data_IF_490728015525
#
_entry.id   IF_490728015525
#
_cell.length_a   1.000
_cell.length_b   1.000
_cell.length_c   1.000
_cell.angle_alpha   90.00
_cell.angle_beta   90.00
_cell.angle_gamma   90.00
#
_symmetry.space_group_name_H-M   'P 1'
#
loop_
_entity.id
_entity.type
_entity.pdbx_description
1 polymer ?
#
# COMPACT_ATOMS: atom_id res chain seq x y z
N UNK A 1 35.36 58.78 -10.62
CA UNK A 1 33.99 58.74 -10.34
C UNK A 1 34.09 56.69 -10.52
N UNK A 2 33.81 56.04 -9.99
CA UNK A 2 33.99 54.77 -10.41
C UNK A 2 32.50 54.08 -9.96
N UNK A 3 31.96 53.53 -10.81
CA UNK A 3 30.51 53.26 -10.28
C UNK A 3 30.71 51.74 -10.19
N UNK A 4 30.02 50.96 -8.78
CA UNK A 4 29.98 49.74 -8.28
C UNK A 4 28.55 49.36 -9.07
N UNK A 5 28.61 48.21 -10.24
CA UNK A 5 27.62 47.62 -10.28
C UNK A 5 27.55 46.09 -9.61
N UNK A 6 26.53 46.38 -8.16
CA UNK A 6 25.88 45.46 -7.53
C UNK A 6 24.87 43.90 -8.83
N UNK A 7 26.15 43.14 -8.70
CA UNK A 7 25.03 42.31 -9.56
C UNK A 7 24.29 41.20 -8.16
N UNK A 8 22.58 41.46 -8.65
CA UNK A 8 21.76 40.76 -7.29
C UNK A 8 21.64 39.36 -8.42
N UNK A 9 22.52 38.56 -7.53
CA UNK A 9 22.18 36.90 -7.90
C UNK A 9 20.57 36.94 -7.67
N UNK A 10 19.80 36.59 -7.95
CA UNK A 10 18.82 35.90 -7.64
C UNK A 10 18.60 34.20 -7.54
N UNK A 11 19.23 33.80 -6.80
CA UNK A 11 18.53 32.51 -6.40
C UNK A 11 17.72 32.18 -6.65
N UNK A 12 17.08 31.64 -7.29
CA UNK A 12 15.81 30.68 -7.83
C UNK A 12 15.77 29.56 -7.16
N UNK A 13 15.51 29.73 -5.26
CA UNK A 13 15.13 28.14 -4.70
C UNK A 13 13.94 27.42 -5.50
N UNK A 14 14.21 26.75 -6.29
CA UNK A 14 13.10 25.74 -6.84
C UNK A 14 13.20 25.10 -5.47
N UNK A 15 12.07 25.30 -4.90
CA UNK A 15 10.99 24.29 -4.10
C UNK A 15 10.75 22.86 -4.55
N UNK A 16 11.36 21.84 -4.73
CA UNK A 16 11.42 20.62 -4.98
C UNK A 16 9.77 19.93 -3.70
N UNK A 17 8.91 20.05 -4.44
CA UNK A 17 7.81 19.32 -3.60
C UNK A 17 7.84 18.11 -3.74
N UNK A 18 8.88 17.40 -2.77
CA UNK A 18 8.86 16.14 -3.02
C UNK A 18 7.60 15.34 -2.48
N UNK A 19 7.00 15.05 -3.62
CA UNK A 19 5.59 14.26 -4.07
C UNK A 19 6.39 12.60 -2.91
N UNK A 20 5.13 12.54 -1.61
CA UNK A 20 5.17 11.75 -1.04
C UNK A 20 4.75 10.68 -1.76
N UNK A 21 5.79 9.43 -2.52
CA UNK A 21 5.41 8.42 -3.11
C UNK A 21 4.46 7.40 -1.64
N UNK A 22 3.10 6.95 -2.14
CA UNK A 22 2.87 6.10 -1.18
C UNK A 22 3.09 5.25 -2.16
N UNK A 23 3.89 4.33 -1.04
CA UNK A 23 4.24 2.57 -1.24
C UNK A 23 3.24 1.72 -1.00
N UNK A 24 2.11 1.87 -0.70
CA UNK A 24 0.98 1.25 0.12
C UNK A 24 -0.35 1.58 -0.10
N UNK A 25 -1.50 1.10 -0.79
CA UNK A 25 -2.68 1.28 -0.36
C UNK A 25 -3.04 1.04 1.08
N UNK A 26 -3.89 2.18 1.64
CA UNK A 26 -4.34 2.17 2.43
C UNK A 26 -6.29 2.06 2.69
N UNK A 27 -6.64 0.83 3.11
CA UNK A 27 -8.21 1.09 3.48
C UNK A 27 -8.87 1.12 4.80
N UNK A 28 -9.48 1.98 4.93
CA UNK A 28 -10.14 1.96 6.20
C UNK A 28 -11.65 1.17 5.85
N UNK A 29 -12.00 0.50 6.88
CA UNK A 29 -13.01 -0.52 6.55
C UNK A 29 -13.81 -0.86 7.80
N UNK A 30 -14.98 -0.99 8.13
CA UNK A 30 -15.85 -1.71 8.89
C UNK A 30 -15.90 -3.39 8.81
N UNK A 31 -15.69 -4.12 9.21
CA UNK A 31 -15.98 -5.75 9.15
C UNK A 31 -16.59 -6.53 9.94
N UNK A 32 -17.17 -6.86 10.36
CA UNK A 32 -18.61 -7.57 11.22
C UNK A 32 -18.61 -5.73 11.92
N UNK A 33 -18.95 -5.19 12.11
CA UNK A 33 -19.10 -3.50 12.57
C UNK A 33 -17.98 -3.53 13.88
N UNK A 34 -16.85 -3.53 13.09
CA UNK A 34 -15.60 -3.24 13.84
C UNK A 34 -14.64 -2.49 12.79
N UNK A 35 -14.09 -1.49 13.05
CA UNK A 35 -13.25 -0.22 11.82
C UNK A 35 -11.79 -0.95 12.29
N UNK A 36 -11.12 -0.99 11.01
CA UNK A 36 -10.10 -1.47 10.58
C UNK A 36 -9.19 -0.42 9.66
N UNK A 37 -8.31 -0.52 9.77
CA UNK A 37 -6.65 0.32 9.02
C UNK A 37 -6.00 -1.08 8.51
N UNK A 38 -6.43 -0.92 7.19
CA UNK A 38 -5.48 -2.49 6.54
C UNK A 38 -4.90 -1.55 5.52
N UNK A 39 -3.39 -1.80 5.15
CA UNK A 39 -2.66 -1.23 4.08
C UNK A 39 -1.99 -2.20 3.57
N UNK A 40 -1.36 -2.00 2.17
CA UNK A 40 -1.79 -3.44 1.53
C UNK A 40 -0.17 -2.73 0.42
N UNK A 41 0.83 -2.86 0.03
CA UNK A 41 1.71 -2.76 -1.63
C UNK A 41 2.92 -4.02 -1.19
N UNK A 42 3.58 -3.38 -1.82
CA UNK A 42 5.22 -4.12 -2.17
C UNK A 42 6.10 -3.80 -1.53
N UNK A 43 6.80 -5.38 -1.05
CA UNK A 43 7.92 -4.99 0.27
C UNK A 43 8.88 -3.98 -0.92
N UNK A 44 8.96 -3.57 -1.79
CA UNK A 44 10.15 -3.32 -2.35
C UNK A 44 9.82 -2.24 -3.71
N UNK A 45 9.36 -1.19 -3.64
CA UNK A 45 9.07 0.05 -4.28
C UNK A 45 10.40 0.74 -5.03
N UNK A 46 10.30 0.89 -6.49
CA UNK A 46 9.09 0.41 -7.46
C UNK A 46 9.89 -0.90 -7.44
N UNK A 47 8.48 -2.27 -7.56
CA UNK A 47 8.83 -3.61 -7.85
C UNK A 47 9.14 -3.59 -9.77
N UNK A 48 10.45 -4.69 -9.63
CA UNK A 48 10.91 -4.89 -11.05
C UNK A 48 10.30 -6.38 -11.43
N UNK A 49 10.05 -6.58 -12.63
CA UNK A 49 10.03 -7.60 -13.27
C UNK A 49 11.18 -8.25 -13.03
N UNK A 50 11.58 -9.75 -12.63
CA UNK A 50 12.35 -10.90 -12.58
C UNK A 50 13.13 -10.89 -10.61
N UNK A 51 12.78 -9.33 -10.23
CA UNK A 51 13.00 -9.29 -8.87
C UNK A 51 12.50 -9.97 -7.79
N UNK A 52 13.36 -9.98 -6.75
CA UNK A 52 12.81 -10.95 -5.69
C UNK A 52 11.75 -9.65 -5.16
N UNK A 53 10.40 -9.89 -4.69
CA UNK A 53 9.59 -9.16 -3.51
C UNK A 53 8.25 -9.45 -3.11
N UNK A 54 7.24 -8.99 -2.70
CA UNK A 54 6.52 -9.77 -1.52
C UNK A 54 5.23 -8.76 -1.88
N UNK A 55 4.03 -8.80 -1.09
CA UNK A 55 2.85 -8.29 -0.18
C UNK A 55 3.42 -8.67 1.39
N UNK A 56 3.26 -7.23 1.22
CA UNK A 56 3.20 -6.45 2.40
C UNK A 56 1.95 -5.87 2.95
N UNK A 57 1.69 -6.41 4.01
CA UNK A 57 0.47 -6.19 4.49
C UNK A 57 0.32 -5.87 5.96
N UNK A 58 -0.16 -4.79 6.49
CA UNK A 58 -0.48 -4.05 7.78
C UNK A 58 -1.58 -4.29 8.07
N UNK A 59 -1.98 -4.15 9.30
CA UNK A 59 -3.54 -4.27 10.51
C UNK A 59 -3.32 -3.73 11.85
N UNK A 60 -4.67 -3.04 11.80
CA UNK A 60 -4.37 -1.74 12.94
C UNK A 60 -6.29 -1.82 12.97
N UNK A 61 -5.90 -1.40 14.58
CA UNK A 61 -7.12 -1.02 14.69
C UNK A 61 -7.07 0.50 14.72
N UNK A 62 -7.95 1.29 14.38
CA UNK A 62 -7.50 2.63 13.89
C UNK A 62 -7.70 3.92 15.22
N UNK A 63 -7.36 4.94 15.14
CA UNK A 63 -7.76 6.04 16.14
C UNK A 63 -8.69 6.79 15.86
N UNK A 64 -9.73 6.75 16.78
CA UNK A 64 -11.32 7.48 15.91
C UNK A 64 -11.52 8.52 15.27
N UNK A 65 -9.91 9.47 15.87
CA UNK A 65 -9.77 11.18 15.50
C UNK A 65 -8.90 10.97 14.35
N UNK A 66 -7.87 10.53 13.99
CA UNK A 66 -7.23 10.25 12.69
C UNK A 66 -6.99 9.00 12.27
N UNK A 67 -8.37 8.30 11.78
CA UNK A 67 -8.06 6.84 11.11
C UNK A 67 -7.53 6.18 10.08
N UNK A 68 -6.81 7.20 9.57
CA UNK A 68 -6.04 7.08 8.32
C UNK A 68 -4.15 7.04 8.09
N UNK A 69 -4.22 7.84 9.58
CA UNK A 69 -2.82 7.73 10.35
C UNK A 69 -2.18 6.74 10.57
N UNK A 70 -1.39 5.76 10.47
CA UNK A 70 -0.73 4.34 10.84
C UNK A 70 0.43 4.83 11.83
N UNK A 71 0.17 6.38 12.07
CA UNK A 71 1.60 6.65 13.06
C UNK A 71 0.44 7.32 14.37
N UNK A 72 -0.57 7.57 14.60
CA UNK A 72 -1.63 7.97 15.64
C UNK A 72 -1.71 7.39 16.71
N UNK A 73 -1.57 7.73 17.43
CA UNK A 73 -1.39 7.96 19.36
C UNK A 73 -2.07 6.73 19.82
N UNK A 74 -3.63 6.76 19.21
CA UNK A 74 -5.07 5.80 19.27
C UNK A 74 -5.02 4.60 19.12
N UNK A 75 -3.59 4.22 17.64
CA UNK A 75 -3.41 3.26 16.86
C UNK A 75 -2.88 2.09 17.77
N UNK A 76 -3.62 0.40 17.32
CA UNK A 76 -3.13 -0.40 17.92
C UNK A 76 -2.89 -1.64 17.11
N UNK A 77 -2.16 -2.45 17.13
CA UNK A 77 -1.68 -3.24 16.15
C UNK A 77 -2.54 -4.81 16.57
N UNK A 78 -2.35 -5.08 15.12
CA UNK A 78 -3.67 -6.14 14.63
C UNK A 78 -3.03 -7.58 14.94
N UNK A 79 -2.91 -8.56 15.59
CA UNK A 79 -2.07 -9.65 15.48
C UNK A 79 -2.74 -10.93 14.87
N UNK A 80 -1.75 -12.33 14.95
CA UNK A 80 -2.42 -13.11 14.46
C UNK A 80 -3.20 -13.56 13.18
N UNK A 81 -3.24 -12.91 12.12
CA UNK A 81 -3.69 -12.55 10.60
C UNK A 81 -3.10 -13.78 10.19
N UNK A 82 -2.24 -14.03 10.32
CA UNK A 82 -1.38 -14.82 9.28
C UNK A 82 -1.99 -16.06 9.36
N UNK A 83 -2.72 -16.36 10.75
CA UNK A 83 -3.45 -17.81 10.65
C UNK A 83 -4.54 -17.43 10.29
N UNK A 84 -5.36 -16.48 9.40
CA UNK A 84 -7.13 -16.38 9.50
C UNK A 84 -7.12 -16.02 8.09
N UNK A 85 -5.58 -14.84 7.35
CA UNK A 85 -5.73 -14.37 6.06
C UNK A 85 -4.61 -15.05 4.74
N UNK A 86 -5.08 -14.80 3.96
CA UNK A 86 -3.89 -15.43 3.48
C UNK A 86 -3.95 -14.23 1.85
N UNK A 87 -3.36 -14.05 1.08
CA UNK A 87 -3.10 -13.17 -0.31
C UNK A 87 -3.18 -14.04 -1.49
N UNK A 88 -3.67 -13.63 -2.07
CA UNK A 88 -3.85 -14.26 -3.51
C UNK A 88 -3.14 -13.31 -4.88
N UNK A 89 -2.14 -13.35 -5.23
CA UNK A 89 -1.10 -12.73 -6.23
C UNK A 89 -2.01 -13.06 -7.36
N UNK A 90 -2.58 -11.89 -8.32
CA UNK A 90 -2.97 -12.18 -9.68
C UNK A 90 -2.07 -11.41 -10.42
N UNK A 91 -1.87 -12.02 -11.58
CA UNK A 91 -1.65 -11.16 -12.96
C UNK A 91 -1.91 -11.48 -14.27
N UNK A 92 -3.21 -10.86 -14.53
CA UNK A 92 -3.80 -11.37 -15.72
C UNK A 92 -4.32 -12.68 -15.31
N UNK A 93 -4.37 -13.58 -16.12
CA UNK A 93 -5.22 -14.62 -16.08
C UNK A 93 -4.34 -15.84 -15.31
N UNK A 94 -3.24 -15.47 -14.66
CA UNK A 94 -2.31 -16.65 -13.40
C UNK A 94 -2.76 -15.97 -12.00
N UNK A 95 -2.67 -16.79 -11.17
CA UNK A 95 -2.58 -16.34 -9.45
C UNK A 95 -2.54 -17.28 -9.06
N UNK A 96 -1.91 -17.06 -7.69
CA UNK A 96 -1.27 -17.49 -6.78
C UNK A 96 -1.60 -17.37 -5.36
N UNK A 97 -1.81 -18.14 -4.65
CA UNK A 97 -2.17 -17.94 -2.86
C UNK A 97 -0.76 -18.36 -1.99
N UNK A 98 -0.91 -17.29 -1.45
CA UNK A 98 0.72 -16.89 -0.32
C UNK A 98 -0.31 -16.98 0.81
N UNK A 99 0.85 -17.76 1.90
CA UNK A 99 0.64 -17.21 2.65
C UNK A 99 1.47 -16.21 3.73
N UNK A 100 1.28 -15.62 4.68
CA UNK A 100 1.62 -15.06 5.13
C UNK A 100 2.85 -15.13 6.48
N UNK A 101 3.68 -14.50 6.61
CA UNK A 101 4.88 -14.72 7.61
C UNK A 101 4.84 -13.40 8.35
N UNK A 102 4.29 -13.65 10.00
CA UNK A 102 4.64 -12.28 10.63
C UNK A 102 6.14 -11.47 10.65
N UNK A 103 5.95 -10.31 10.79
CA UNK A 103 7.45 -9.38 10.93
C UNK A 103 7.86 -9.72 12.24
N UNK A 104 9.14 -9.89 12.37
CA UNK A 104 9.50 -10.25 14.12
C UNK A 104 9.85 -8.26 14.30
N UNK A 105 10.09 -7.38 13.37
CA UNK A 105 10.05 -5.98 14.14
C UNK A 105 8.89 -4.99 13.99
N UNK A 106 7.78 -5.82 13.61
CA UNK A 106 6.76 -5.09 13.38
C UNK A 106 4.97 -5.76 13.40
N UNK A 107 4.87 -5.87 15.02
CA UNK A 107 3.43 -7.10 15.11
C UNK A 107 2.51 -6.55 14.53
N UNK A 108 1.96 -5.83 13.65
CA UNK A 108 1.57 -4.84 12.71
C UNK A 108 1.44 -5.43 11.52
N UNK A 109 2.80 -5.97 10.91
CA UNK A 109 2.89 -6.58 9.64
C UNK A 109 3.11 -7.89 9.33
N UNK A 110 2.69 -8.39 8.05
CA UNK A 110 2.69 -9.47 7.50
C UNK A 110 3.15 -9.60 6.29
N UNK A 111 4.26 -10.57 6.05
CA UNK A 111 4.97 -10.31 4.82
C UNK A 111 4.50 -11.87 3.76
N UNK A 112 4.64 -11.43 2.62
CA UNK A 112 4.88 -12.89 1.52
C UNK A 112 6.14 -12.71 1.10
N UNK A 113 6.56 -13.44 0.09
CA UNK A 113 7.56 -13.79 -0.78
C UNK A 113 6.97 -13.92 -2.02
N UNK A 114 7.53 -13.30 -3.44
CA UNK A 114 7.10 -13.38 -4.92
C UNK A 114 7.69 -12.64 -5.99
N UNK A 115 8.05 -13.44 -6.93
CA UNK A 115 9.03 -12.97 -8.02
C UNK A 115 7.89 -12.16 -9.06
N UNK A 116 7.75 -10.96 -8.84
CA UNK A 116 7.03 -10.43 -10.59
C UNK A 116 7.20 -11.41 -11.86
N UNK A 117 7.01 -11.57 -12.59
CA UNK A 117 7.28 -12.40 -14.12
C UNK A 117 6.57 -11.52 -15.28
N UNK A 118 5.82 -10.48 -15.42
CA UNK A 118 5.62 -9.68 -16.36
C UNK A 118 5.27 -8.32 -16.08
N UNK A 119 5.68 -7.33 -16.71
CA UNK A 119 5.09 -5.94 -16.77
C UNK A 119 3.55 -5.58 -17.04
N UNK A 120 2.34 -6.17 -15.87
CA UNK A 120 1.52 -5.93 -16.40
C UNK A 120 0.76 -5.55 -14.96
N UNK A 121 -0.56 -5.65 -14.64
CA UNK A 121 -1.43 -4.92 -13.75
C UNK A 121 -1.06 -5.99 -12.71
N UNK A 122 -0.85 -5.92 -11.43
CA UNK A 122 -1.04 -6.76 -10.26
C UNK A 122 -1.89 -6.40 -9.75
N UNK A 123 -3.06 -7.66 -9.05
CA UNK A 123 -4.07 -7.47 -7.80
C UNK A 123 -3.78 -7.86 -6.85
N UNK A 124 -3.81 -7.91 -5.57
CA UNK A 124 -3.13 -8.44 -4.13
C UNK A 124 -4.58 -8.58 -3.83
N UNK A 125 -5.39 -9.95 -3.41
CA UNK A 125 -6.71 -10.25 -2.71
C UNK A 125 -6.57 -10.70 -1.63
N UNK A 126 -6.57 -9.75 -0.47
CA UNK A 126 -6.74 -11.20 1.03
C UNK A 126 -7.83 -11.62 0.95
N UNK A 127 -7.88 -12.82 1.25
CA UNK A 127 -8.86 -13.55 1.64
C UNK A 127 -8.66 -15.00 2.92
N UNK A 128 -10.06 -14.55 3.61
CA UNK A 128 -9.82 -15.36 5.01
C UNK A 128 -11.03 -15.15 6.14
N UNK A 129 -10.35 -14.66 7.33
CA UNK A 129 -11.41 -13.76 7.91
C UNK A 129 -10.47 -12.95 9.06
N UNK A 130 -11.27 -12.07 9.07
CA UNK A 130 -10.75 -10.84 10.42
C UNK A 130 -12.13 -10.98 11.62
N UNK A 131 -11.73 -11.21 12.45
CA UNK A 131 -12.86 -10.92 13.76
C UNK A 131 -14.26 -11.74 13.36
N UNK A 132 -13.77 -13.67 12.99
CA UNK A 132 -14.58 -14.06 12.48
C UNK A 132 -15.63 -13.73 11.01
N UNK A 133 -15.77 -12.65 10.53
CA UNK A 133 -16.04 -12.24 9.51
C UNK A 133 -14.97 -12.63 8.31
N UNK A 134 -15.77 -13.46 7.15
CA UNK A 134 -15.32 -13.73 5.97
C UNK A 134 -14.82 -12.28 5.32
N UNK A 135 -13.54 -12.38 5.02
CA UNK A 135 -12.97 -11.20 3.68
C UNK A 135 -12.47 -11.61 2.44
N UNK A 136 -12.74 -10.59 1.40
CA UNK A 136 -12.57 -10.60 0.31
C UNK A 136 -12.36 -9.41 -0.35
N UNK A 137 -11.15 -8.84 -0.06
CA UNK A 137 -10.58 -7.15 -0.25
C UNK A 137 -9.29 -7.33 -1.05
N UNK A 138 -9.65 -7.16 -2.36
CA UNK A 138 -8.38 -6.62 -3.51
C UNK A 138 -7.76 -5.41 -3.50
N UNK A 139 -6.75 -5.45 -3.46
CA UNK A 139 -5.87 -4.17 -3.99
C UNK A 139 -5.09 -4.10 -5.10
N UNK A 140 -5.42 -3.15 -6.11
CA UNK A 140 -4.89 -3.12 -7.26
C UNK A 140 -3.46 -2.14 -7.64
N UNK A 141 -2.30 -2.43 -8.14
CA UNK A 141 -1.06 -1.48 -8.31
C UNK A 141 -1.48 -0.65 -9.69
N UNK A 142 -1.31 0.88 -9.70
CA UNK A 142 -0.93 1.60 -10.42
C UNK A 142 -0.22 1.63 -11.77
N UNK A 143 -0.48 1.37 -12.76
CA UNK A 143 0.74 1.82 -13.63
C UNK A 143 1.11 2.88 -13.53
N UNK A 144 2.79 3.43 -13.78
CA UNK A 144 3.85 4.27 -13.62
C UNK A 144 3.91 5.29 -12.53
N UNK A 145 4.15 3.91 -11.29
CA UNK A 145 4.67 4.43 -9.83
C UNK A 145 4.30 5.82 -9.21
N UNK A 146 3.82 5.85 -7.88
CA UNK A 146 3.58 6.52 -6.73
C UNK A 146 2.57 7.66 -7.48
N UNK A 147 1.16 7.49 -8.13
CA UNK A 147 0.85 8.37 -8.35
C UNK A 147 -0.05 8.63 -7.26
N UNK A 148 -0.25 9.84 -6.42
CA UNK A 148 -1.32 10.22 -5.31
C UNK A 148 -2.68 10.21 -5.71
N UNK A 149 -2.74 9.27 -6.13
CA UNK A 149 -4.09 9.29 -6.96
C UNK A 149 -5.31 9.39 -5.76
N UNK A 150 -6.02 10.60 -5.21
CA UNK A 150 -6.90 10.16 -4.14
C UNK A 150 -7.80 9.42 -4.31
N UNK A 151 -8.24 8.32 -3.61
CA UNK A 151 -8.56 6.76 -3.75
C UNK A 151 -10.22 7.20 -3.53
N UNK A 152 -11.06 6.81 -4.24
CA UNK A 152 -11.97 7.58 -4.97
C UNK A 152 -12.93 7.26 -3.55
N UNK A 153 -13.53 8.15 -2.28
CA UNK A 153 -13.78 8.02 -0.94
C UNK A 153 -15.41 7.39 -0.94
N UNK A 154 -15.27 6.44 -1.55
CA UNK A 154 -17.09 6.07 -1.65
C UNK A 154 -16.79 4.92 -1.25
N UNK A 155 -17.60 4.91 -0.06
CA UNK A 155 -17.80 3.86 0.64
C UNK A 155 -18.41 2.83 -0.27
N UNK A 156 -18.21 1.51 0.02
CA UNK A 156 -18.64 0.38 -0.78
C UNK A 156 -18.73 -0.76 -0.16
N UNK A 157 -19.54 -1.59 -0.35
CA UNK A 157 -19.57 -2.74 0.13
C UNK A 157 -18.64 -4.04 -0.74
N UNK A 158 -17.48 -4.86 -0.18
CA UNK A 158 -16.14 -5.02 -1.18
C UNK A 158 -16.89 -6.73 -0.52
N UNK A 159 -17.41 -7.05 0.30
CA UNK A 159 -18.10 -8.62 0.27
C UNK A 159 -18.91 -8.67 1.70
N UNK A 160 -19.44 -9.46 1.88
CA UNK A 160 -21.15 -9.70 2.74
C UNK A 160 -20.12 -9.12 4.29
N UNK A 161 -20.56 -8.15 4.67
CA UNK A 161 -20.18 -8.05 6.42
C UNK A 161 -19.08 -6.76 6.19
N UNK A 162 -18.78 -6.45 5.50
CA UNK A 162 -17.18 -5.57 4.64
C UNK A 162 -17.60 -4.29 3.65
N UNK A 163 -17.73 -3.49 4.90
CA UNK A 163 -18.00 -2.07 3.70
C UNK A 163 -16.26 -1.18 4.05
N UNK A 164 -16.36 -1.23 2.85
CA UNK A 164 -14.61 0.24 2.83
C UNK A 164 -15.67 1.49 2.74
N UNK A 165 -14.65 2.37 3.97
CA UNK A 165 -14.95 3.28 4.32
C UNK A 165 -14.47 4.39 3.79
N UNK A 166 -12.84 4.30 3.48
CA UNK A 166 -11.61 5.39 2.90
C UNK A 166 -11.19 4.73 2.42
N UNK A 167 -10.38 5.06 1.69
CA UNK A 167 -9.11 4.70 0.46
C UNK A 167 -8.47 5.92 0.61
N UNK A 168 -6.81 5.87 0.51
CA UNK A 168 -6.08 6.28 0.44
C UNK A 168 -4.60 5.42 0.15
N UNK A 169 -3.67 6.73 -1.09
CA UNK A 169 -2.01 5.89 -1.47
C UNK A 169 -2.82 4.55 -2.83
N UNK A 170 -1.62 4.37 -3.16
CA UNK A 170 -1.51 3.12 -3.85
C UNK A 170 -0.16 2.49 -4.20
N UNK A 171 -0.33 1.32 -4.94
CA UNK A 171 1.19 1.22 -4.85
C UNK A 171 1.69 0.93 -6.53
N UNK A 172 2.73 0.92 -6.66
CA UNK A 172 3.24 0.65 -8.15
C UNK A 172 3.27 -1.08 -8.79
N UNK A 173 2.72 -0.89 -9.71
CA UNK A 173 2.65 -2.19 -10.66
C UNK A 173 4.39 -2.19 -11.44
N UNK A 174 4.62 -3.94 -11.10
CA UNK A 174 6.02 -4.11 -11.90
C UNK A 174 6.52 -3.39 -13.25
N UNK A 175 7.56 -2.97 -12.93
CA UNK A 175 8.20 -2.34 -14.45
C UNK A 175 9.43 -2.94 -14.69
N UNK A 176 9.65 -2.95 -16.16
CA UNK A 176 10.98 -3.87 -16.97
C UNK A 176 12.48 -3.46 -16.18
N UNK A 177 12.87 -3.95 -15.67
CA UNK A 177 14.68 -3.67 -15.79
C UNK A 177 15.22 -3.00 -16.94
N UNK A 178 15.78 -1.63 -16.73
CA UNK A 178 16.18 -0.85 -17.97
C UNK A 178 17.97 -0.85 -17.81
N UNK A 179 18.26 -2.33 -18.55
CA UNK A 179 19.60 -2.57 -19.36
C UNK A 179 20.18 -1.64 -19.89
N UNK A 180 21.55 -0.85 -19.15
CA UNK A 180 21.98 -0.08 -19.90
C UNK A 180 23.18 -0.47 -20.55
N UNK A 181 23.31 -0.27 -21.99
CA UNK A 181 24.44 -1.59 -22.72
C UNK A 181 25.81 -0.46 -22.46
#
# INVERSE_FOLDING_TARGET
MIGSIAFLSAILLFSMTASSAFAHMRQLLTVGGKHYLLEVGSQVEPPYVGDKNGVQFFAWTPDPKDPLNDSAKGIKNITGLDKTVTVIVSAGPVSKRLDFTPSPSNTAEYDTTFYPTAQTTYTYTLVGKINNTPIHISYRCVPGAGDDTPGNNTKATVSPGVVRDMVAGGYACPIPKVSIP
#
